data_IF_394521592223
#
_entry.id   IF_394521592223
#
_cell.length_a   1.000
_cell.length_b   1.000
_cell.length_c   1.000
_cell.angle_alpha   90.00
_cell.angle_beta   90.00
_cell.angle_gamma   90.00
#
_symmetry.space_group_name_H-M   'P 1'
#
loop_
_entity.id
_entity.type
_entity.pdbx_description
1 polymer ?
#
# COMPACT_ATOMS: atom_id res chain seq x y z
N UNK A 1 24.97 10.16 0.28
CA UNK A 1 25.81 10.84 -0.68
C UNK A 1 25.98 11.11 -2.61
N UNK A 2 26.24 12.01 -2.68
CA UNK A 2 26.00 12.18 -4.08
C UNK A 2 27.40 13.34 -3.98
N UNK A 3 28.31 13.07 -5.05
CA UNK A 3 28.95 13.90 -5.15
C UNK A 3 29.22 14.42 -6.68
N UNK A 4 28.73 15.08 -7.04
CA UNK A 4 29.43 16.24 -8.88
C UNK A 4 30.60 15.98 -9.05
N UNK A 5 31.35 15.53 -9.13
CA UNK A 5 32.88 15.71 -9.92
C UNK A 5 32.70 17.06 -10.63
N UNK A 6 33.60 17.88 -11.20
CA UNK A 6 34.35 19.06 -11.11
C UNK A 6 34.96 18.79 -13.24
N UNK A 7 33.95 18.95 -14.30
CA UNK A 7 34.26 18.98 -15.53
C UNK A 7 34.14 20.43 -16.29
N UNK A 8 35.01 20.92 -16.39
CA UNK A 8 35.19 22.51 -16.43
C UNK A 8 34.99 22.82 -18.46
N UNK A 9 34.39 22.63 -19.17
CA UNK A 9 33.89 22.81 -20.42
C UNK A 9 32.32 22.20 -20.84
N UNK A 10 31.78 23.34 -20.99
CA UNK A 10 30.12 22.76 -20.99
C UNK A 10 29.16 22.28 -19.36
N UNK A 11 28.90 23.74 -18.77
CA UNK A 11 27.88 23.62 -17.62
C UNK A 11 27.09 22.96 -17.88
N UNK A 12 26.64 21.49 -18.28
CA UNK A 12 25.43 20.39 -18.29
C UNK A 12 24.88 20.37 -16.93
N UNK A 13 23.82 21.57 -17.42
CA UNK A 13 22.74 21.62 -15.66
C UNK A 13 21.99 20.54 -16.02
N UNK A 14 22.14 19.82 -14.68
CA UNK A 14 21.53 18.44 -14.70
C UNK A 14 20.17 19.13 -14.39
N UNK A 15 19.09 17.71 -15.03
CA UNK A 15 17.65 18.38 -14.23
C UNK A 15 17.05 16.85 -13.92
N UNK A 16 16.99 17.28 -12.13
CA UNK A 16 15.91 16.11 -11.66
C UNK A 16 14.66 16.72 -11.99
N UNK A 17 13.62 15.37 -11.50
CA UNK A 17 12.38 15.26 -11.84
C UNK A 17 11.72 14.75 -10.51
N UNK A 18 11.01 15.01 -10.00
CA UNK A 18 10.68 13.79 -8.76
C UNK A 18 8.89 14.05 -8.52
N UNK A 19 8.21 13.78 -7.61
CA UNK A 19 7.02 13.60 -7.30
C UNK A 19 7.21 12.90 -5.78
N UNK A 20 5.86 13.47 -5.14
CA UNK A 20 5.59 13.22 -3.80
C UNK A 20 4.09 13.27 -4.04
N UNK A 21 3.55 12.01 -2.93
CA UNK A 21 1.98 11.69 -2.93
C UNK A 21 2.15 11.66 -1.18
N UNK A 22 1.26 11.89 -0.61
CA UNK A 22 1.17 11.59 0.80
C UNK A 22 -0.11 10.59 0.50
N UNK A 23 0.27 9.33 1.82
CA UNK A 23 -0.67 8.39 1.96
C UNK A 23 -1.66 8.66 2.47
N UNK A 24 -3.37 8.29 2.41
CA UNK A 24 -4.17 8.50 3.51
C UNK A 24 -3.97 7.65 4.45
N UNK A 25 -4.34 8.14 5.62
CA UNK A 25 -4.02 7.59 7.07
C UNK A 25 -5.65 8.16 7.73
N UNK A 26 -6.70 6.85 8.16
CA UNK A 26 -7.96 7.58 8.55
C UNK A 26 -8.78 7.86 8.42
N UNK A 27 -8.80 7.88 6.83
CA UNK A 27 -9.76 8.86 5.95
C UNK A 27 -9.46 10.39 5.65
N UNK A 28 -8.18 10.83 6.07
CA UNK A 28 -7.39 11.92 5.93
C UNK A 28 -6.37 11.74 5.28
N UNK A 29 -6.32 13.13 4.62
CA UNK A 29 -5.01 13.11 3.18
C UNK A 29 -3.81 14.23 3.65
N UNK A 30 -2.96 13.93 4.46
CA UNK A 30 -2.12 14.65 4.79
C UNK A 30 -2.12 15.97 3.91
N UNK A 31 -1.38 16.89 4.26
CA UNK A 31 -0.99 17.93 3.55
C UNK A 31 0.67 18.27 3.72
N UNK A 32 1.45 18.43 2.85
CA UNK A 32 2.86 18.15 3.05
C UNK A 32 3.23 19.42 2.29
N UNK A 33 4.51 20.27 2.29
CA UNK A 33 5.08 21.53 2.32
C UNK A 33 6.34 20.87 1.91
N UNK A 34 6.89 20.88 0.47
CA UNK A 34 8.40 20.51 0.20
C UNK A 34 9.43 22.31 -0.05
N UNK A 35 10.53 21.60 0.26
CA UNK A 35 11.26 22.94 0.55
C UNK A 35 12.56 21.98 0.07
N UNK A 36 13.37 22.99 -1.09
CA UNK A 36 14.87 22.31 -1.93
C UNK A 36 15.83 23.30 -1.53
N UNK A 37 16.75 23.16 -1.05
CA UNK A 37 17.89 24.27 -0.95
C UNK A 37 19.30 23.62 -1.64
N UNK A 38 20.04 24.41 -1.82
CA UNK A 38 21.72 23.75 -2.19
C UNK A 38 22.32 24.20 -0.77
N UNK A 39 23.65 23.82 -1.81
CA UNK A 39 24.55 23.23 -0.78
C UNK A 39 25.26 25.02 0.08
N UNK A 40 24.85 25.74 -0.49
CA UNK A 40 25.15 27.15 -0.01
C UNK A 40 23.57 27.76 1.01
N UNK A 41 22.85 26.85 1.32
CA UNK A 41 21.57 27.21 1.94
C UNK A 41 20.13 27.49 1.13
N UNK A 42 20.67 28.44 0.21
CA UNK A 42 19.60 28.95 -0.65
C UNK A 42 18.31 28.03 -1.31
N UNK A 43 17.31 28.58 -0.91
CA UNK A 43 15.92 28.06 -1.30
C UNK A 43 15.54 27.88 -3.09
N UNK A 44 16.21 26.87 -3.75
CA UNK A 44 15.79 26.77 -4.86
C UNK A 44 14.42 26.59 -5.19
N UNK A 45 13.53 25.43 -4.73
CA UNK A 45 12.36 25.29 -4.60
C UNK A 45 11.67 25.26 -3.64
N UNK A 46 10.56 25.40 -3.88
CA UNK A 46 9.74 25.65 -2.34
C UNK A 46 7.94 25.59 -2.60
N UNK A 47 7.23 24.58 -2.73
CA UNK A 47 5.89 24.06 -2.69
C UNK A 47 5.10 24.51 -1.55
N UNK A 48 3.91 25.28 -1.33
CA UNK A 48 3.18 25.20 -0.68
C UNK A 48 2.42 24.15 0.01
N UNK A 49 1.51 23.48 1.16
CA UNK A 49 0.88 22.59 1.88
C UNK A 49 0.12 21.73 0.50
N UNK A 50 0.77 20.78 0.03
CA UNK A 50 -0.31 19.45 -0.50
C UNK A 50 -0.35 18.32 -0.73
N UNK A 51 -0.69 17.69 -1.12
CA UNK A 51 -1.36 16.15 -0.70
C UNK A 51 -0.42 15.27 -1.66
N UNK A 52 -0.52 16.04 -2.80
CA UNK A 52 0.61 15.47 -3.90
C UNK A 52 1.19 16.73 -4.78
N UNK A 53 2.27 16.32 -5.69
CA UNK A 53 2.97 17.36 -6.45
C UNK A 53 4.03 16.30 -7.10
N UNK A 54 3.87 17.20 -8.35
CA UNK A 54 5.59 16.48 -9.63
C UNK A 54 6.03 17.93 -9.43
N UNK A 55 7.35 18.01 -9.14
CA UNK A 55 8.34 18.93 -9.48
C UNK A 55 9.05 18.81 -10.55
N UNK A 56 9.97 19.68 -10.71
CA UNK A 56 11.29 19.82 -11.97
C UNK A 56 11.95 20.39 -11.27
N UNK A 57 14.01 20.75 -11.14
CA UNK A 57 14.31 21.63 -10.67
C UNK A 57 15.79 21.21 -11.39
N UNK A 58 16.57 22.41 -11.95
CA UNK A 58 17.73 22.30 -12.65
C UNK A 58 18.80 22.94 -11.29
N UNK A 59 19.97 22.15 -11.37
CA UNK A 59 20.67 22.26 -10.30
C UNK A 59 21.82 23.08 -11.07
N UNK A 60 21.76 24.34 -11.01
CA UNK A 60 22.57 25.86 -11.08
C UNK A 60 23.79 25.76 -10.53
N UNK A 61 23.96 25.13 -9.56
CA UNK A 61 24.73 25.14 -8.58
C UNK A 61 25.28 23.92 -8.19
N UNK A 62 26.95 23.89 -8.63
CA UNK A 62 27.38 22.23 -8.42
C UNK A 62 27.63 22.28 -6.82
N UNK A 63 27.12 21.11 -6.57
CA UNK A 63 26.83 20.49 -4.67
C UNK A 63 25.89 20.14 -4.69
N UNK A 64 25.93 19.86 -3.00
CA UNK A 64 24.68 19.14 -2.55
C UNK A 64 23.21 19.36 -2.40
N UNK A 65 22.05 18.97 -2.88
CA UNK A 65 20.73 19.36 -2.77
C UNK A 65 20.17 18.88 -1.41
N UNK A 66 19.56 19.01 -0.58
CA UNK A 66 18.44 18.55 0.13
C UNK A 66 17.32 19.27 0.07
N UNK A 67 16.17 17.80 0.62
CA UNK A 67 15.30 17.77 0.15
C UNK A 67 14.58 17.92 1.10
N UNK A 68 13.34 18.77 1.66
CA UNK A 68 13.33 18.38 3.13
C UNK A 68 11.27 18.80 2.77
N UNK A 69 10.62 17.37 3.27
CA UNK A 69 9.25 17.38 3.24
C UNK A 69 8.81 17.66 4.87
N UNK A 70 8.34 18.37 4.91
CA UNK A 70 7.36 19.07 5.82
C UNK A 70 5.74 18.95 6.12
N UNK A 71 5.31 18.46 7.22
CA UNK A 71 3.70 18.06 7.31
C UNK A 71 3.57 19.57 7.58
N UNK A 72 2.49 20.29 6.85
CA UNK A 72 1.60 21.32 7.18
C UNK A 72 0.87 21.43 9.06
N UNK A 73 0.92 22.27 9.92
CA UNK A 73 0.36 22.12 10.91
C UNK A 73 -0.84 21.44 10.77
N UNK A 74 -1.80 22.09 10.39
CA UNK A 74 -3.11 21.66 10.14
C UNK A 74 -3.34 19.99 9.59
N UNK A 75 -2.29 19.24 9.11
CA UNK A 75 -2.39 18.05 9.01
C UNK A 75 -1.95 17.25 10.17
N UNK A 76 -0.63 17.66 10.70
CA UNK A 76 -0.33 17.53 12.57
C UNK A 76 -1.05 17.33 13.27
N UNK A 77 -2.05 18.27 13.29
CA UNK A 77 -2.73 18.82 14.56
C UNK A 77 -3.98 17.07 14.23
N UNK A 78 -4.73 16.79 13.35
CA UNK A 78 -5.35 15.97 13.07
C UNK A 78 -5.36 14.61 12.99
N UNK A 79 -3.92 14.05 12.42
CA UNK A 79 -3.36 12.88 12.85
C UNK A 79 -2.67 12.76 14.08
N UNK A 80 -3.03 13.54 15.05
CA UNK A 80 -2.23 13.58 16.63
C UNK A 80 -1.09 12.85 16.80
N UNK A 81 -0.34 12.99 17.48
CA UNK A 81 1.38 12.30 18.31
C UNK A 81 0.97 10.81 17.49
N UNK A 82 0.36 9.87 17.71
CA UNK A 82 1.05 8.51 17.39
C UNK A 82 0.26 8.14 15.74
N UNK A 83 -0.49 9.11 15.20
CA UNK A 83 -0.75 8.67 13.51
C UNK A 83 0.32 8.36 12.79
N UNK A 84 0.39 7.52 11.99
CA UNK A 84 1.53 7.40 10.76
C UNK A 84 1.87 8.03 10.38
N UNK A 85 2.94 8.87 9.48
CA UNK A 85 2.45 10.22 8.09
C UNK A 85 3.77 9.84 7.46
N UNK A 86 3.19 8.64 6.29
CA UNK A 86 4.00 7.51 5.62
C UNK A 86 3.80 8.89 4.37
N UNK A 87 4.78 9.60 3.66
CA UNK A 87 4.71 10.24 2.34
C UNK A 87 5.75 9.08 1.23
N UNK A 88 5.34 9.13 0.78
CA UNK A 88 5.94 8.54 -0.74
C UNK A 88 6.59 9.50 -1.49
N UNK A 89 7.77 9.38 -2.01
CA UNK A 89 8.74 10.38 -3.27
C UNK A 89 9.43 9.71 -3.58
N UNK A 90 9.19 10.25 -4.67
CA UNK A 90 10.64 9.55 -6.17
C UNK A 90 11.01 10.76 -6.57
N UNK A 91 12.28 10.70 -6.97
CA UNK A 91 13.43 11.16 -7.37
C UNK A 91 14.76 11.00 -8.54
N UNK A 92 13.99 11.78 -9.58
CA UNK A 92 14.85 10.89 -10.64
C UNK A 92 15.65 11.83 -11.40
N UNK A 93 16.91 11.90 -11.38
CA UNK A 93 18.31 12.66 -11.98
C UNK A 93 17.45 12.41 -12.80
N UNK A 94 17.49 13.57 -14.23
CA UNK A 94 17.78 13.59 -15.49
C UNK A 94 18.90 13.73 -16.17
N UNK A 95 19.25 12.33 -16.76
CA UNK A 95 18.84 12.29 -18.25
C UNK A 95 17.76 11.23 -18.36
N UNK A 96 16.34 12.48 -18.71
CA UNK A 96 15.94 11.44 -19.90
C UNK A 96 16.39 11.03 -20.73
N UNK A 97 16.59 9.75 -21.24
CA UNK A 97 17.40 8.86 -22.52
C UNK A 97 17.56 9.64 -23.90
N UNK A 98 17.71 10.96 -23.60
CA UNK A 98 18.36 11.42 -24.80
C UNK A 98 19.15 10.30 -25.33
N UNK A 99 18.68 9.38 -25.97
CA UNK A 99 19.43 8.45 -26.80
C UNK A 99 20.49 9.05 -28.20
N UNK A 100 21.16 10.30 -28.00
CA UNK A 100 22.20 10.55 -28.99
C UNK A 100 23.89 10.82 -28.72
N UNK A 101 24.57 10.36 -29.02
CA UNK A 101 25.93 10.56 -28.62
C UNK A 101 26.58 10.02 -27.51
N UNK A 102 26.86 8.19 -27.78
CA UNK A 102 27.99 8.06 -27.49
C UNK A 102 28.50 6.69 -27.99
N UNK A 103 28.71 7.21 -29.36
CA UNK A 103 29.73 6.72 -30.46
C UNK A 103 30.79 5.82 -29.23
N UNK A 104 31.24 4.83 -30.05
CA UNK A 104 32.89 4.19 -29.13
C UNK A 104 32.47 3.09 -28.54
N UNK A 105 32.17 2.12 -29.11
CA UNK A 105 33.06 0.22 -28.72
C UNK A 105 32.44 0.12 -27.30
N UNK A 106 31.53 -1.61 -28.15
CA UNK A 106 31.60 -2.48 -27.54
C UNK A 106 31.54 -3.09 -26.29
N UNK A 107 31.25 -2.34 -25.54
CA UNK A 107 31.03 -3.33 -24.38
C UNK A 107 29.97 -3.44 -24.13
N UNK A 108 29.58 -4.88 -23.62
CA UNK A 108 28.23 -5.49 -22.61
C UNK A 108 27.29 -5.26 -23.46
N UNK A 109 26.09 -6.04 -24.01
CA UNK A 109 24.31 -6.12 -24.33
C UNK A 109 24.00 -6.45 -23.11
N UNK A 110 24.81 -7.02 -21.80
CA UNK A 110 24.73 -7.75 -20.78
C UNK A 110 24.71 -6.64 -20.17
N UNK A 111 24.94 -5.41 -20.22
CA UNK A 111 24.72 -3.89 -19.40
C UNK A 111 23.56 -3.18 -19.65
N UNK A 112 23.39 -3.63 -20.73
CA UNK A 112 21.84 -3.02 -21.53
C UNK A 112 20.38 -3.55 -21.07
N UNK A 113 20.59 -5.23 -20.89
CA UNK A 113 19.57 -5.65 -20.34
C UNK A 113 19.71 -5.33 -19.02
N UNK A 114 20.83 -5.04 -18.30
CA UNK A 114 20.26 -5.66 -16.67
C UNK A 114 20.42 -3.62 -16.24
N UNK A 115 20.52 -2.84 -17.30
CA UNK A 115 20.05 -1.39 -17.14
C UNK A 115 18.27 -1.39 -17.19
N UNK A 116 18.13 -2.06 -17.99
CA UNK A 116 16.16 -2.20 -18.27
C UNK A 116 15.82 -2.86 -17.38
N UNK A 117 16.13 -4.29 -17.14
CA UNK A 117 15.89 -5.04 -15.94
C UNK A 117 15.73 -4.57 -14.54
N UNK A 118 16.95 -3.16 -14.22
CA UNK A 118 16.81 -2.31 -12.86
C UNK A 118 15.53 -1.41 -13.13
N UNK A 119 14.82 -0.78 -14.36
CA UNK A 119 14.16 0.22 -14.48
C UNK A 119 13.01 -0.82 -14.46
N UNK A 120 12.55 -1.82 -14.61
CA UNK A 120 11.40 -2.74 -14.82
C UNK A 120 11.19 -3.06 -12.98
N UNK A 121 12.54 -3.57 -12.81
CA UNK A 121 12.52 -3.70 -11.56
C UNK A 121 12.13 -2.82 -10.64
N UNK A 122 12.36 -1.48 -10.36
CA UNK A 122 11.91 -0.32 -9.68
C UNK A 122 10.37 -0.12 -10.30
N UNK A 123 9.79 -0.39 -11.05
CA UNK A 123 8.63 -0.48 -11.31
C UNK A 123 7.88 -1.04 -10.65
N UNK A 124 8.03 -2.47 -10.84
CA UNK A 124 7.67 -3.76 -10.11
C UNK A 124 7.67 -3.62 -8.84
N UNK A 125 9.04 -2.91 -7.88
CA UNK A 125 8.92 -2.88 -6.36
C UNK A 125 7.76 -1.57 -5.85
N UNK A 126 8.12 -0.40 -6.82
CA UNK A 126 7.03 0.54 -6.69
C UNK A 126 5.94 0.06 -6.50
N UNK A 127 5.24 -0.68 -7.36
CA UNK A 127 4.03 -1.41 -7.93
C UNK A 127 3.82 -2.81 -6.22
N UNK A 128 5.01 -3.40 -5.75
CA UNK A 128 4.66 -3.79 -4.81
C UNK A 128 4.09 -3.40 -3.52
N UNK A 129 5.02 -2.04 -3.35
CA UNK A 129 5.20 -1.14 -2.45
C UNK A 129 3.35 -0.53 -2.25
N UNK A 130 2.93 -0.47 -3.12
CA UNK A 130 1.42 0.27 -3.45
C UNK A 130 0.84 -0.79 -3.41
N UNK A 131 0.80 -2.12 -3.73
CA UNK A 131 -0.14 -3.13 -3.38
C UNK A 131 -0.40 -3.55 -2.09
N UNK A 132 1.09 -3.76 -1.55
CA UNK A 132 0.98 -4.12 0.12
C UNK A 132 0.22 -3.19 1.10
N UNK A 133 0.32 -2.04 1.09
CA UNK A 133 -0.05 -0.95 1.26
C UNK A 133 -1.67 -0.94 1.26
N UNK A 134 -2.15 -0.99 -0.17
CA UNK A 134 -4.01 -1.78 -0.42
C UNK A 134 -4.13 -2.91 0.45
N UNK A 135 -3.66 -3.64 0.45
CA UNK A 135 -3.78 -4.67 0.65
C UNK A 135 -3.93 -4.46 2.68
N UNK A 136 -3.09 -4.39 3.36
CA UNK A 136 -3.04 -3.38 4.87
C UNK A 136 -4.33 -2.84 5.19
N UNK A 137 -4.76 -2.16 3.88
CA UNK A 137 -5.80 -1.36 4.52
C UNK A 137 -7.29 -1.86 4.28
N UNK A 138 -7.19 -3.03 3.01
CA UNK A 138 -8.00 -3.95 2.92
C UNK A 138 -8.54 -4.79 3.91
N UNK A 139 -7.36 -5.15 4.64
CA UNK A 139 -7.03 -6.52 6.01
C UNK A 139 -8.32 -5.90 6.62
N UNK A 140 -8.38 -4.38 6.86
CA UNK A 140 -9.34 -4.12 8.18
C UNK A 140 -10.84 -4.37 7.71
N UNK A 141 -10.91 -3.89 6.62
CA UNK A 141 -12.76 -4.13 6.00
C UNK A 141 -12.85 -5.90 5.69
N UNK A 142 -11.87 -6.52 5.68
CA UNK A 142 -12.01 -7.97 5.55
C UNK A 142 -11.94 -8.51 7.15
N UNK A 143 -11.58 -8.09 8.12
CA UNK A 143 -11.54 -9.04 9.25
C UNK A 143 -12.88 -8.21 10.11
N UNK A 144 -12.84 -7.39 10.14
CA UNK A 144 -14.60 -6.85 10.19
C UNK A 144 -15.84 -7.54 9.58
N UNK A 145 -16.08 -7.60 8.82
CA UNK A 145 -16.88 -8.43 7.89
C UNK A 145 -17.10 -9.91 8.54
N UNK A 146 -16.09 -10.78 8.12
CA UNK A 146 -15.67 -12.17 8.94
C UNK A 146 -16.01 -12.24 10.23
N UNK A 147 -15.76 -11.42 11.31
CA UNK A 147 -16.66 -12.07 12.32
C UNK A 147 -18.00 -11.71 12.82
N UNK A 148 -18.82 -10.87 12.26
CA UNK A 148 -20.29 -10.63 12.28
C UNK A 148 -20.90 -12.12 11.08
N UNK A 149 -20.27 -12.12 10.46
CA UNK A 149 -20.86 -13.47 9.28
C UNK A 149 -20.42 -14.71 10.32
N UNK A 150 -19.60 -14.83 10.77
CA UNK A 150 -19.21 -15.85 11.57
C UNK A 150 -19.84 -16.23 12.93
N UNK A 151 -20.92 -15.31 13.34
CA UNK A 151 -21.73 -15.43 14.59
C UNK A 151 -23.18 -15.92 13.99
N UNK A 152 -23.69 -15.32 12.46
CA UNK A 152 -24.63 -15.45 11.77
C UNK A 152 -24.47 -17.25 11.41
N UNK A 153 -23.32 -17.63 10.99
CA UNK A 153 -23.37 -19.01 10.33
C UNK A 153 -23.13 -19.89 11.76
N UNK A 154 -22.16 -19.89 12.71
CA UNK A 154 -22.42 -20.68 13.46
C UNK A 154 -23.98 -20.73 14.86
N UNK A 155 -24.73 -19.58 14.51
CA UNK A 155 -26.23 -19.59 14.84
C UNK A 155 -27.18 -20.56 13.89
N UNK A 156 -26.52 -20.44 12.66
CA UNK A 156 -27.44 -20.88 11.78
C UNK A 156 -26.99 -22.57 11.73
N UNK A 157 -25.70 -22.95 12.24
CA UNK A 157 -25.58 -24.28 12.38
C UNK A 157 -25.91 -25.16 13.61
N UNK A 158 -26.29 -23.94 14.84
CA UNK A 158 -27.06 -25.01 15.59
C UNK A 158 -28.15 -24.83 15.88
N UNK A 159 -29.14 -24.30 15.27
CA UNK A 159 -30.37 -23.99 14.99
C UNK A 159 -30.72 -25.32 13.74
N UNK A 160 -29.83 -25.58 12.69
CA UNK A 160 -29.99 -26.84 12.17
C UNK A 160 -29.89 -28.16 12.96
N UNK A 161 -28.80 -28.36 13.95
CA UNK A 161 -28.30 -29.48 15.32
C UNK A 161 -29.95 -29.77 16.04
N UNK A 162 -30.37 -28.28 16.69
CA UNK A 162 -31.36 -28.60 17.07
C UNK A 162 -32.63 -29.04 16.09
N UNK A 163 -33.08 -28.73 15.41
CA UNK A 163 -33.59 -28.95 14.81
C UNK A 163 -33.90 -30.63 14.14
N UNK A 164 -32.82 -30.68 14.36
CA UNK A 164 -32.57 -32.23 13.65
C UNK A 164 -33.03 -33.45 15.05
N UNK A 165 -32.51 -32.87 16.39
CA UNK A 165 -32.27 -33.64 17.32
C UNK A 165 -34.19 -33.61 18.08
N UNK A 166 -34.44 -32.69 17.54
CA UNK A 166 -36.13 -32.29 18.11
C UNK A 166 -36.68 -33.35 17.31
N UNK A 167 -36.61 -33.40 15.73
CA UNK A 167 -37.27 -34.23 15.18
C UNK A 167 -37.22 -35.41 15.44
N UNK A 168 -35.87 -36.23 15.52
CA UNK A 168 -35.42 -37.60 15.81
C UNK A 168 -36.34 -37.60 17.44
N UNK A 169 -36.54 -36.66 18.52
CA UNK A 169 -36.97 -36.71 19.71
C UNK A 169 -38.66 -36.77 19.75
N UNK A 170 -39.10 -36.30 18.59
CA UNK A 170 -40.22 -36.46 18.18
C UNK A 170 -40.62 -37.38 17.70
N UNK A 171 -40.31 -38.01 16.51
CA UNK A 171 -40.49 -39.71 15.97
C UNK A 171 -40.32 -40.72 17.21
N UNK A 172 -39.25 -40.77 17.97
CA UNK A 172 -39.05 -41.69 18.99
C UNK A 172 -39.92 -41.44 20.00
N UNK A 173 -40.81 -40.19 20.75
CA UNK A 173 -41.61 -40.27 21.22
C UNK A 173 -43.31 -40.86 20.85
N UNK A 174 -43.51 -40.22 19.98
CA UNK A 174 -44.28 -40.34 18.64
C UNK A 174 -44.70 -42.56 18.71
N UNK A 175 -43.44 -43.18 18.44
CA UNK A 175 -43.47 -44.47 18.29
C UNK A 175 -43.15 -44.85 19.61
N UNK A 176 -42.74 -44.83 20.31
CA UNK A 176 -42.94 -45.12 22.30
C UNK A 176 -44.00 -45.29 22.90
N UNK A 177 -44.81 -44.06 22.46
CA UNK A 177 -46.26 -43.99 23.03
C UNK A 177 -47.27 -44.91 22.61
N UNK A 178 -47.29 -45.25 21.04
CA UNK A 178 -48.15 -46.02 20.11
C UNK A 178 -47.30 -47.44 20.28
N UNK A 179 -45.72 -47.92 20.90
CA UNK A 179 -45.41 -49.15 20.98
C UNK A 179 -45.73 -50.00 21.69
N UNK A 180 -45.47 -49.42 23.07
CA UNK A 180 -45.97 -50.42 24.20
C UNK A 180 -47.63 -50.64 24.36
N UNK A 181 -48.33 -50.61 23.46
CA UNK A 181 -50.07 -50.92 23.54
C UNK A 181 -49.99 -52.39 22.23
N UNK A 182 -49.24 -53.24 21.93
CA UNK A 182 -50.09 -54.20 21.19
C UNK A 182 -48.95 -55.47 20.84
N UNK A 183 -48.17 -55.95 22.03
CA UNK A 183 -47.33 -57.19 21.95
C UNK A 183 -48.04 -58.00 23.33
N UNK A 184 -49.55 -57.81 23.78
CA UNK A 184 -49.99 -58.04 24.94
C UNK A 184 -51.78 -58.65 25.11
N UNK A 185 -51.77 -59.15 22.92
CA UNK A 185 -52.93 -59.72 23.21
C UNK A 185 -52.96 -60.45 21.69
N UNK A 186 -52.42 -61.82 22.37
CA UNK A 186 -52.97 -63.16 21.41
C UNK A 186 -51.71 -64.32 21.94
N UNK A 187 -52.19 -64.55 23.10
CA UNK A 187 -51.47 -66.03 23.50
C UNK A 187 -52.88 -66.17 24.19
N UNK A 188 -54.07 -66.99 23.88
CA UNK A 188 -55.11 -67.76 24.87
C UNK A 188 -55.50 -68.18 23.55
N UNK A 189 -55.65 -69.96 23.76
CA UNK A 189 -56.20 -70.95 23.03
C UNK A 189 -55.16 -71.23 22.17
#
# INVERSE_FOLDING_TARGET
MVQAGDDQRHRKCHRGVGSFVSLEAEGYKPLVRLRVTNSNGEEVYSVGAKAEDKFSIRARTPGQYSFCLTLAPSSATRLGKRGYRDVLWHLQKGHLFTHHQVTENHLNPLLEIVSGLKGDLMECRSLQLYLKDRELRHRHTVDSTHSRVKGYAALQMLTVIVASVLQVAFIRKLFSTEGVRRVHSKTDI
#
